data_IF_170042834511
#
_entry.id   IF_170042834511
#
_cell.length_a   1.000
_cell.length_b   1.000
_cell.length_c   1.000
_cell.angle_alpha   90.00
_cell.angle_beta   90.00
_cell.angle_gamma   90.00
#
_symmetry.space_group_name_H-M   'P 1'
#
loop_
_entity.id
_entity.type
_entity.pdbx_description
1 polymer ?
2 polymer ?
#
# COMPACT_ATOMS: atom_id res chain seq x y z
N UNK A 1 -28.95 31.46 31.40
CA UNK A 1 -27.55 31.25 31.83
C UNK A 1 -27.33 29.80 32.27
N UNK A 2 -28.10 29.29 33.23
CA UNK A 2 -28.00 27.89 33.62
C UNK A 2 -28.21 26.98 32.40
N UNK A 3 -29.25 27.28 31.62
CA UNK A 3 -29.62 26.42 30.51
C UNK A 3 -28.62 26.56 29.35
N UNK A 4 -28.01 27.75 29.25
CA UNK A 4 -26.94 28.01 28.28
C UNK A 4 -25.68 27.21 28.65
N UNK A 5 -25.42 27.08 29.96
CA UNK A 5 -24.31 26.30 30.50
C UNK A 5 -24.57 24.80 30.30
N UNK A 6 -25.84 24.40 30.36
CA UNK A 6 -26.19 23.01 30.12
C UNK A 6 -25.97 22.67 28.63
N UNK A 7 -26.42 23.55 27.72
CA UNK A 7 -26.21 23.39 26.29
C UNK A 7 -24.72 23.32 25.96
N UNK A 8 -23.91 24.15 26.61
CA UNK A 8 -22.48 24.15 26.34
C UNK A 8 -21.82 22.92 26.93
N UNK A 9 -22.43 22.32 27.95
CA UNK A 9 -21.91 21.05 28.45
C UNK A 9 -22.26 19.91 27.48
N UNK A 10 -23.46 19.97 26.89
CA UNK A 10 -23.85 19.02 25.85
C UNK A 10 -22.92 19.13 24.63
N UNK A 11 -22.64 20.37 24.20
CA UNK A 11 -21.81 20.60 23.02
C UNK A 11 -20.35 20.23 23.26
N UNK A 12 -19.87 20.48 24.49
CA UNK A 12 -18.56 20.01 24.89
C UNK A 12 -18.51 18.49 24.85
N UNK A 13 -19.55 17.85 25.40
CA UNK A 13 -19.65 16.40 25.45
C UNK A 13 -19.61 15.83 24.04
N UNK A 14 -20.42 16.39 23.14
CA UNK A 14 -20.40 16.03 21.73
C UNK A 14 -19.00 16.20 21.11
N UNK A 15 -18.33 17.34 21.31
CA UNK A 15 -17.01 17.51 20.68
C UNK A 15 -15.99 16.55 21.28
N UNK A 16 -16.10 16.25 22.58
CA UNK A 16 -15.20 15.30 23.21
C UNK A 16 -15.39 13.93 22.58
N UNK A 17 -16.67 13.53 22.41
CA UNK A 17 -17.03 12.23 21.87
C UNK A 17 -16.60 12.10 20.40
N UNK A 18 -16.77 13.17 19.63
CA UNK A 18 -16.45 13.16 18.20
C UNK A 18 -14.95 13.02 18.06
N UNK A 19 -14.18 13.69 18.93
CA UNK A 19 -12.72 13.62 18.91
C UNK A 19 -12.25 12.25 19.38
N UNK A 20 -12.92 11.69 20.36
CA UNK A 20 -12.56 10.40 20.89
C UNK A 20 -12.78 9.34 19.80
N UNK A 21 -13.88 9.45 19.07
CA UNK A 21 -14.25 8.51 18.04
C UNK A 21 -13.27 8.59 16.87
N UNK A 22 -12.87 9.79 16.47
CA UNK A 22 -11.95 9.96 15.36
C UNK A 22 -10.63 9.28 15.74
N UNK A 23 -10.17 9.56 16.95
CA UNK A 23 -8.90 9.06 17.41
C UNK A 23 -8.92 7.54 17.42
N UNK A 24 -10.05 6.96 17.81
CA UNK A 24 -10.16 5.52 17.93
C UNK A 24 -10.24 4.90 16.53
N UNK A 25 -10.80 5.65 15.57
CA UNK A 25 -11.00 5.18 14.20
C UNK A 25 -9.65 5.09 13.53
N UNK A 26 -8.76 6.03 13.86
CA UNK A 26 -7.45 6.13 13.24
C UNK A 26 -6.58 4.97 13.73
N UNK A 27 -6.65 4.66 15.04
CA UNK A 27 -6.00 3.48 15.57
C UNK A 27 -6.54 2.20 14.92
N UNK A 28 -7.87 2.08 14.77
CA UNK A 28 -8.49 0.91 14.14
C UNK A 28 -8.00 0.75 12.69
N UNK A 29 -7.69 1.86 12.00
CA UNK A 29 -7.19 1.76 10.63
C UNK A 29 -5.82 1.11 10.63
N UNK A 30 -4.93 1.61 11.50
CA UNK A 30 -3.59 1.06 11.63
C UNK A 30 -3.67 -0.41 12.03
N UNK A 31 -4.57 -0.78 12.95
CA UNK A 31 -4.67 -2.16 13.42
C UNK A 31 -5.22 -3.08 12.35
N UNK A 32 -6.16 -2.60 11.54
CA UNK A 32 -6.71 -3.41 10.46
C UNK A 32 -5.65 -3.61 9.38
N UNK A 33 -4.88 -2.55 9.13
CA UNK A 33 -3.80 -2.67 8.16
C UNK A 33 -2.86 -3.79 8.57
N UNK A 34 -2.41 -3.76 9.82
CA UNK A 34 -1.43 -4.73 10.26
C UNK A 34 -2.03 -6.11 10.12
N UNK A 35 -3.33 -6.28 10.37
CA UNK A 35 -3.87 -7.63 10.30
C UNK A 35 -3.95 -8.12 8.85
N UNK A 36 -4.10 -7.21 7.88
CA UNK A 36 -4.33 -7.60 6.50
C UNK A 36 -2.99 -7.75 5.77
N UNK A 37 -1.98 -7.03 6.24
CA UNK A 37 -0.69 -6.93 5.53
C UNK A 37 -0.15 -8.31 5.15
N UNK A 38 -0.13 -9.34 6.02
CA UNK A 38 0.33 -10.67 5.59
C UNK A 38 -0.43 -11.26 4.39
N UNK A 39 -1.75 -11.02 4.32
CA UNK A 39 -2.58 -11.51 3.23
C UNK A 39 -2.22 -10.86 1.89
N UNK A 40 -1.52 -9.73 1.96
CA UNK A 40 -1.15 -8.95 0.80
C UNK A 40 0.27 -9.31 0.40
N UNK A 41 1.14 -9.41 1.41
CA UNK A 41 2.55 -9.61 1.15
C UNK A 41 2.80 -11.00 0.57
N UNK A 42 2.06 -12.02 1.04
CA UNK A 42 2.34 -13.39 0.65
C UNK A 42 2.22 -13.51 -0.89
N UNK A 43 1.08 -13.16 -1.49
CA UNK A 43 0.95 -13.22 -2.94
C UNK A 43 2.10 -12.57 -3.70
N UNK A 44 2.54 -11.39 -3.24
CA UNK A 44 3.57 -10.62 -3.92
C UNK A 44 4.89 -11.36 -3.84
N UNK A 45 5.18 -11.97 -2.68
CA UNK A 45 6.45 -12.65 -2.46
C UNK A 45 6.52 -13.90 -3.33
N UNK A 46 5.38 -14.60 -3.50
CA UNK A 46 5.33 -15.81 -4.31
C UNK A 46 5.50 -15.47 -5.79
N UNK A 47 5.09 -14.27 -6.18
CA UNK A 47 5.07 -13.93 -7.58
C UNK A 47 6.45 -13.42 -8.00
N UNK A 48 7.13 -12.74 -7.09
CA UNK A 48 8.40 -12.11 -7.41
C UNK A 48 9.55 -12.79 -6.63
N UNK A 49 10.08 -13.84 -7.26
CA UNK A 49 10.88 -14.83 -6.58
C UNK A 49 12.34 -14.41 -6.59
N UNK A 50 12.64 -13.37 -5.81
CA UNK A 50 13.99 -12.85 -5.76
C UNK A 50 14.94 -13.92 -5.24
N UNK A 51 14.50 -14.65 -4.22
CA UNK A 51 15.32 -15.65 -3.57
C UNK A 51 15.63 -16.82 -4.51
N UNK A 52 14.68 -17.18 -5.38
CA UNK A 52 14.87 -18.32 -6.27
C UNK A 52 15.91 -17.98 -7.34
N UNK A 53 15.91 -16.74 -7.84
CA UNK A 53 16.89 -16.31 -8.83
C UNK A 53 18.27 -16.32 -8.20
N UNK A 54 18.37 -15.80 -6.98
CA UNK A 54 19.62 -15.77 -6.24
C UNK A 54 20.18 -17.20 -6.13
N UNK A 55 19.35 -18.18 -5.79
CA UNK A 55 19.80 -19.56 -5.63
C UNK A 55 20.26 -20.15 -6.97
N UNK A 56 19.61 -19.79 -8.07
CA UNK A 56 19.98 -20.34 -9.36
C UNK A 56 21.35 -19.78 -9.76
N UNK A 57 21.59 -18.50 -9.48
CA UNK A 57 22.86 -17.88 -9.87
C UNK A 57 24.00 -18.56 -9.12
N UNK A 58 23.85 -18.71 -7.81
CA UNK A 58 24.85 -19.39 -7.02
C UNK A 58 25.12 -20.79 -7.57
N UNK A 59 24.06 -21.57 -7.83
CA UNK A 59 24.24 -22.90 -8.42
C UNK A 59 25.19 -22.85 -9.61
N UNK A 60 24.96 -21.91 -10.53
CA UNK A 60 25.78 -21.70 -11.71
C UNK A 60 27.24 -21.47 -11.31
N UNK A 61 27.47 -20.62 -10.32
CA UNK A 61 28.83 -20.34 -9.86
C UNK A 61 29.66 -21.61 -9.82
N UNK A 62 29.15 -22.68 -9.20
CA UNK A 62 29.94 -23.86 -8.92
C UNK A 62 29.43 -25.01 -9.81
N UNK A 105 17.94 -23.65 -19.41
CA UNK A 105 18.52 -22.92 -18.26
C UNK A 105 18.98 -21.55 -18.74
N UNK A 106 18.50 -20.51 -18.06
CA UNK A 106 18.81 -19.13 -18.44
C UNK A 106 20.32 -18.91 -18.30
N UNK A 107 20.88 -18.06 -19.17
CA UNK A 107 22.27 -17.65 -19.05
C UNK A 107 22.49 -16.80 -17.79
N UNK A 108 23.75 -16.66 -17.36
CA UNK A 108 24.07 -15.86 -16.20
C UNK A 108 23.62 -14.43 -16.45
N UNK A 109 23.86 -13.95 -17.66
CA UNK A 109 23.47 -12.60 -18.05
C UNK A 109 21.97 -12.43 -17.88
N UNK A 110 21.19 -13.43 -18.29
CA UNK A 110 19.75 -13.38 -18.22
C UNK A 110 19.31 -13.33 -16.76
N UNK A 111 19.92 -14.16 -15.90
CA UNK A 111 19.49 -14.25 -14.51
C UNK A 111 19.78 -12.96 -13.78
N UNK A 112 20.88 -12.29 -14.13
CA UNK A 112 21.28 -11.10 -13.41
C UNK A 112 20.41 -9.91 -13.78
N UNK A 113 19.90 -9.85 -15.01
CA UNK A 113 19.01 -8.77 -15.41
C UNK A 113 17.62 -9.02 -14.83
N UNK A 114 17.25 -10.31 -14.73
CA UNK A 114 16.00 -10.77 -14.12
C UNK A 114 16.00 -10.42 -12.63
N UNK A 115 17.08 -10.71 -11.90
CA UNK A 115 17.24 -10.36 -10.50
C UNK A 115 17.16 -8.85 -10.28
N UNK A 116 17.80 -8.07 -11.14
CA UNK A 116 17.70 -6.63 -11.02
C UNK A 116 16.25 -6.16 -11.11
N UNK A 117 15.50 -6.60 -12.12
CA UNK A 117 14.18 -6.04 -12.34
C UNK A 117 13.30 -6.52 -11.22
N UNK A 118 13.34 -7.83 -10.92
CA UNK A 118 12.42 -8.37 -9.93
C UNK A 118 12.68 -7.86 -8.51
N UNK A 119 13.93 -7.66 -8.10
CA UNK A 119 14.18 -7.21 -6.75
C UNK A 119 13.64 -5.79 -6.52
N UNK A 120 13.84 -4.90 -7.50
CA UNK A 120 13.32 -3.54 -7.44
C UNK A 120 11.80 -3.54 -7.61
N UNK A 121 11.29 -4.39 -8.52
CA UNK A 121 9.86 -4.45 -8.74
C UNK A 121 9.15 -4.86 -7.45
N UNK A 122 9.69 -5.87 -6.77
CA UNK A 122 9.04 -6.36 -5.57
C UNK A 122 9.02 -5.25 -4.54
N UNK A 123 10.15 -4.55 -4.39
CA UNK A 123 10.24 -3.55 -3.34
C UNK A 123 9.22 -2.45 -3.59
N UNK A 124 9.15 -1.91 -4.82
CA UNK A 124 8.17 -0.86 -5.12
C UNK A 124 6.73 -1.39 -5.15
N UNK A 125 6.49 -2.60 -5.65
CA UNK A 125 5.15 -3.19 -5.55
C UNK A 125 4.65 -3.27 -4.10
N UNK A 126 5.49 -3.75 -3.16
CA UNK A 126 5.12 -3.72 -1.75
C UNK A 126 4.74 -2.31 -1.28
N UNK A 127 5.61 -1.35 -1.57
CA UNK A 127 5.44 0.01 -1.08
C UNK A 127 4.18 0.66 -1.67
N UNK A 128 3.90 0.42 -2.94
CA UNK A 128 2.69 0.96 -3.55
C UNK A 128 1.43 0.29 -3.01
N UNK A 129 1.45 -1.04 -2.92
CA UNK A 129 0.28 -1.78 -2.49
C UNK A 129 -0.05 -1.48 -1.03
N UNK A 130 0.99 -1.38 -0.20
CA UNK A 130 0.83 -0.99 1.19
C UNK A 130 0.21 0.40 1.29
N UNK A 131 0.78 1.36 0.56
CA UNK A 131 0.24 2.72 0.51
C UNK A 131 -1.22 2.72 0.07
N UNK A 132 -1.60 1.91 -0.90
CA UNK A 132 -2.96 1.92 -1.38
C UNK A 132 -3.87 1.32 -0.33
N UNK A 133 -3.42 0.26 0.31
CA UNK A 133 -4.21 -0.32 1.40
C UNK A 133 -4.39 0.67 2.57
N UNK A 134 -3.34 1.41 2.92
CA UNK A 134 -3.44 2.39 4.00
C UNK A 134 -4.46 3.47 3.67
N UNK A 135 -4.34 4.09 2.51
CA UNK A 135 -5.29 5.09 2.12
C UNK A 135 -6.70 4.51 2.06
N UNK A 136 -6.80 3.28 1.54
CA UNK A 136 -8.10 2.66 1.27
C UNK A 136 -8.86 2.47 2.58
N UNK A 137 -8.15 1.97 3.59
CA UNK A 137 -8.75 1.69 4.88
C UNK A 137 -9.08 3.00 5.59
N UNK A 138 -8.20 4.00 5.50
CA UNK A 138 -8.49 5.27 6.14
C UNK A 138 -9.73 5.88 5.53
N UNK A 139 -9.92 5.82 4.19
CA UNK A 139 -11.15 6.32 3.59
C UNK A 139 -12.37 5.50 4.00
N UNK A 140 -12.27 4.17 3.93
CA UNK A 140 -13.41 3.30 4.23
C UNK A 140 -13.91 3.52 5.65
N UNK A 141 -13.00 3.40 6.62
CA UNK A 141 -13.35 3.37 8.03
C UNK A 141 -13.85 4.73 8.50
N UNK A 142 -13.26 5.82 8.00
CA UNK A 142 -13.70 7.17 8.28
C UNK A 142 -15.10 7.48 7.71
N UNK A 143 -15.40 7.02 6.51
CA UNK A 143 -16.74 7.19 6.00
C UNK A 143 -17.72 6.52 6.95
N UNK A 144 -17.45 5.26 7.31
CA UNK A 144 -18.36 4.47 8.14
C UNK A 144 -18.48 5.15 9.49
N UNK A 145 -17.37 5.64 10.05
CA UNK A 145 -17.38 6.13 11.41
C UNK A 145 -18.27 7.37 11.50
N UNK A 146 -18.10 8.27 10.52
CA UNK A 146 -18.97 9.44 10.37
C UNK A 146 -20.43 9.00 10.32
N UNK A 147 -20.76 8.03 9.48
CA UNK A 147 -22.14 7.56 9.31
C UNK A 147 -22.67 7.16 10.69
N UNK A 148 -21.88 6.40 11.44
CA UNK A 148 -22.29 5.88 12.74
C UNK A 148 -22.51 7.02 13.73
N UNK A 149 -21.54 7.93 13.77
CA UNK A 149 -21.62 9.10 14.62
C UNK A 149 -22.90 9.89 14.34
N UNK A 150 -23.35 9.98 13.09
CA UNK A 150 -24.50 10.82 12.78
C UNK A 150 -25.79 10.13 13.22
N UNK A 151 -25.86 8.82 12.94
CA UNK A 151 -27.01 7.99 13.30
C UNK A 151 -27.20 8.05 14.82
N UNK A 152 -26.11 7.97 15.59
CA UNK A 152 -26.16 8.08 17.04
C UNK A 152 -26.64 9.47 17.45
N UNK A 153 -26.07 10.51 16.82
CA UNK A 153 -26.38 11.89 17.16
C UNK A 153 -27.86 12.20 16.87
N UNK A 154 -28.43 11.60 15.81
CA UNK A 154 -29.86 11.67 15.55
C UNK A 154 -30.62 10.94 16.67
N UNK A 193 -29.87 -3.58 11.45
CA UNK A 193 -29.24 -4.80 10.91
C UNK A 193 -28.99 -4.65 9.39
N UNK A 194 -29.94 -4.09 8.62
CA UNK A 194 -29.75 -3.79 7.20
C UNK A 194 -28.60 -2.78 6.98
N UNK A 195 -28.52 -1.79 7.88
CA UNK A 195 -27.50 -0.76 7.82
C UNK A 195 -26.13 -1.39 8.09
N UNK A 196 -26.12 -2.29 9.09
CA UNK A 196 -24.93 -3.03 9.49
C UNK A 196 -24.50 -3.99 8.37
N UNK A 197 -25.46 -4.54 7.63
CA UNK A 197 -25.19 -5.40 6.47
C UNK A 197 -24.49 -4.61 5.36
N UNK A 198 -24.90 -3.37 5.10
CA UNK A 198 -24.26 -2.57 4.06
C UNK A 198 -22.85 -2.20 4.50
N UNK A 199 -22.64 -1.99 5.80
CA UNK A 199 -21.32 -1.70 6.33
C UNK A 199 -20.40 -2.93 6.22
N UNK A 200 -20.94 -4.10 6.56
CA UNK A 200 -20.16 -5.32 6.49
C UNK A 200 -19.65 -5.57 5.07
N UNK A 201 -20.55 -5.41 4.10
CA UNK A 201 -20.21 -5.57 2.70
C UNK A 201 -19.12 -4.60 2.29
N UNK A 202 -19.32 -3.33 2.64
CA UNK A 202 -18.41 -2.29 2.22
C UNK A 202 -17.01 -2.70 2.68
N UNK A 203 -16.91 -3.21 3.91
CA UNK A 203 -15.62 -3.54 4.49
C UNK A 203 -14.95 -4.70 3.77
N UNK A 204 -15.78 -5.60 3.21
CA UNK A 204 -15.31 -6.73 2.42
C UNK A 204 -14.43 -6.36 1.23
N UNK A 205 -14.50 -5.11 0.72
CA UNK A 205 -13.94 -4.81 -0.60
C UNK A 205 -12.42 -4.73 -0.56
N UNK A 206 -11.81 -4.89 0.63
CA UNK A 206 -10.35 -4.97 0.70
C UNK A 206 -9.81 -6.22 0.01
N UNK A 207 -10.66 -7.23 -0.20
CA UNK A 207 -10.34 -8.46 -0.91
C UNK A 207 -9.80 -8.22 -2.32
N UNK A 208 -10.38 -7.27 -3.04
CA UNK A 208 -10.02 -7.03 -4.42
C UNK A 208 -8.50 -6.81 -4.59
N UNK A 209 -7.97 -5.83 -3.88
CA UNK A 209 -6.53 -5.54 -3.92
C UNK A 209 -5.74 -6.78 -3.47
N UNK A 210 -6.21 -7.45 -2.43
CA UNK A 210 -5.50 -8.60 -1.87
C UNK A 210 -5.50 -9.78 -2.84
N UNK A 211 -6.43 -9.83 -3.79
CA UNK A 211 -6.57 -11.00 -4.62
C UNK A 211 -6.62 -10.63 -6.09
N UNK A 212 -6.38 -9.38 -6.48
CA UNK A 212 -6.39 -9.10 -7.90
C UNK A 212 -5.66 -7.81 -8.18
N UNK A 213 -6.14 -6.72 -7.56
CA UNK A 213 -5.68 -5.37 -7.88
C UNK A 213 -4.18 -5.22 -7.73
N UNK A 214 -3.57 -5.96 -6.80
CA UNK A 214 -2.13 -5.81 -6.62
C UNK A 214 -1.37 -6.19 -7.90
N UNK A 215 -1.85 -7.16 -8.65
CA UNK A 215 -1.19 -7.57 -9.88
C UNK A 215 -1.05 -6.42 -10.89
N UNK A 216 -2.07 -5.59 -11.01
CA UNK A 216 -2.02 -4.49 -11.97
C UNK A 216 -0.91 -3.55 -11.54
N UNK A 217 -0.86 -3.29 -10.25
CA UNK A 217 0.16 -2.40 -9.71
C UNK A 217 1.53 -3.01 -10.00
N UNK A 218 1.67 -4.32 -9.79
CA UNK A 218 2.93 -5.00 -10.04
C UNK A 218 3.32 -4.91 -11.52
N UNK A 219 2.35 -5.09 -12.40
CA UNK A 219 2.62 -4.94 -13.83
C UNK A 219 3.12 -3.54 -14.14
N UNK A 220 2.50 -2.53 -13.52
CA UNK A 220 2.86 -1.16 -13.84
C UNK A 220 4.25 -0.85 -13.31
N UNK A 221 4.57 -1.42 -12.15
CA UNK A 221 5.84 -1.18 -11.52
C UNK A 221 6.91 -1.84 -12.37
N UNK A 222 6.65 -3.08 -12.77
CA UNK A 222 7.62 -3.88 -13.52
C UNK A 222 8.00 -3.15 -14.81
N UNK A 223 6.98 -2.67 -15.54
CA UNK A 223 7.15 -1.86 -16.73
C UNK A 223 8.05 -0.64 -16.48
N UNK A 224 7.79 0.11 -15.40
CA UNK A 224 8.49 1.34 -15.10
C UNK A 224 9.91 1.06 -14.60
N UNK A 225 10.09 -0.06 -13.90
CA UNK A 225 11.41 -0.44 -13.45
C UNK A 225 12.28 -0.73 -14.68
N UNK A 226 11.70 -1.43 -15.68
CA UNK A 226 12.37 -1.72 -16.94
C UNK A 226 12.80 -0.43 -17.62
N UNK A 227 11.88 0.56 -17.68
CA UNK A 227 12.14 1.85 -18.32
C UNK A 227 13.35 2.56 -17.72
N UNK A 228 13.62 2.40 -16.43
CA UNK A 228 14.68 3.17 -15.77
C UNK A 228 15.93 2.33 -15.52
N UNK A 229 15.78 1.04 -15.21
CA UNK A 229 16.91 0.25 -14.73
C UNK A 229 17.34 -0.80 -15.74
N UNK A 230 16.50 -1.03 -16.76
CA UNK A 230 16.70 -2.06 -17.77
C UNK A 230 18.09 -2.11 -18.41
N UNK A 231 18.72 -0.96 -18.62
CA UNK A 231 19.99 -0.87 -19.32
C UNK A 231 21.16 -0.84 -18.35
N UNK A 232 20.92 -0.80 -17.03
CA UNK A 232 22.02 -0.57 -16.10
C UNK A 232 22.62 -1.91 -15.70
N UNK A 233 23.93 -2.02 -15.93
CA UNK A 233 24.73 -3.16 -15.51
C UNK A 233 24.73 -3.25 -13.98
N UNK A 234 24.31 -4.41 -13.41
CA UNK A 234 24.39 -4.62 -11.96
C UNK A 234 25.76 -4.36 -11.33
N UNK A 235 26.84 -4.41 -12.14
CA UNK A 235 28.18 -4.18 -11.65
C UNK A 235 28.41 -2.69 -11.40
N UNK A 236 27.68 -1.85 -12.12
CA UNK A 236 27.96 -0.43 -12.05
C UNK A 236 27.88 0.11 -10.62
N UNK A 237 28.87 0.93 -10.24
CA UNK A 237 28.90 1.58 -8.94
C UNK A 237 28.02 2.84 -8.96
N UNK A 238 27.14 2.98 -7.95
CA UNK A 238 26.30 4.16 -7.79
C UNK A 238 26.46 4.72 -6.37
N UNK A 239 26.30 6.04 -6.20
CA UNK A 239 26.13 6.60 -4.86
C UNK A 239 24.66 6.40 -4.45
N UNK A 240 24.37 6.61 -3.16
CA UNK A 240 23.03 6.43 -2.66
C UNK A 240 22.12 7.51 -3.25
N UNK A 241 22.66 8.71 -3.49
CA UNK A 241 21.86 9.77 -4.08
C UNK A 241 21.56 9.43 -5.54
N UNK A 242 22.55 8.87 -6.27
CA UNK A 242 22.34 8.45 -7.64
C UNK A 242 21.22 7.41 -7.69
N UNK A 243 21.25 6.47 -6.76
CA UNK A 243 20.28 5.39 -6.70
C UNK A 243 18.90 5.91 -6.31
N UNK A 244 18.86 6.80 -5.31
CA UNK A 244 17.63 7.44 -4.88
C UNK A 244 16.97 8.16 -6.04
N UNK A 245 17.82 8.77 -6.88
CA UNK A 245 17.31 9.54 -7.99
C UNK A 245 16.69 8.59 -9.01
N UNK A 246 17.27 7.40 -9.16
CA UNK A 246 16.77 6.47 -10.17
C UNK A 246 15.44 5.91 -9.67
N UNK A 247 15.38 5.59 -8.37
CA UNK A 247 14.16 5.14 -7.72
C UNK A 247 13.09 6.20 -7.90
N UNK A 248 13.44 7.46 -7.70
CA UNK A 248 12.51 8.56 -7.79
C UNK A 248 11.99 8.71 -9.22
N UNK A 249 12.87 8.55 -10.22
CA UNK A 249 12.41 8.62 -11.60
C UNK A 249 11.43 7.48 -11.86
N UNK A 250 11.71 6.30 -11.30
CA UNK A 250 10.84 5.16 -11.52
C UNK A 250 9.45 5.50 -11.00
N UNK A 251 9.44 6.06 -9.79
CA UNK A 251 8.23 6.39 -9.06
C UNK A 251 7.37 7.38 -9.86
N UNK A 252 8.02 8.40 -10.44
CA UNK A 252 7.29 9.43 -11.18
C UNK A 252 6.60 8.85 -12.40
N UNK A 253 7.22 7.85 -13.05
CA UNK A 253 6.62 7.15 -14.17
C UNK A 253 5.41 6.35 -13.70
N UNK A 254 5.58 5.64 -12.58
CA UNK A 254 4.54 4.78 -12.05
C UNK A 254 3.33 5.65 -11.76
N UNK A 255 3.58 6.76 -11.06
CA UNK A 255 2.54 7.66 -10.59
C UNK A 255 1.76 8.19 -11.79
N UNK A 256 2.50 8.60 -12.83
CA UNK A 256 1.87 9.16 -14.01
C UNK A 256 0.92 8.16 -14.66
N UNK A 257 1.19 6.86 -14.52
CA UNK A 257 0.39 5.82 -15.14
C UNK A 257 -0.81 5.43 -14.28
N UNK A 258 -0.62 5.37 -12.95
CA UNK A 258 -1.64 4.75 -12.13
C UNK A 258 -2.73 5.77 -11.81
N UNK A 259 -2.39 7.06 -11.89
CA UNK A 259 -3.36 8.12 -11.66
C UNK A 259 -4.02 8.55 -12.98
N UNK A 260 -3.39 8.24 -14.12
CA UNK A 260 -3.94 8.54 -15.44
C UNK A 260 -5.33 7.93 -15.59
N UNK A 261 -6.28 8.80 -15.99
CA UNK A 261 -7.65 8.42 -16.24
C UNK A 261 -7.68 7.67 -17.57
N UNK A 262 -8.25 6.46 -17.55
CA UNK A 262 -8.39 5.64 -18.75
C UNK A 262 -9.89 5.62 -19.13
N UNK A 274 -11.62 6.01 -15.24
CA UNK A 274 -11.18 5.50 -13.93
C UNK A 274 -9.73 5.05 -14.02
N UNK A 275 -8.93 5.46 -13.04
CA UNK A 275 -7.51 5.18 -13.01
C UNK A 275 -7.20 3.73 -12.60
N UNK A 276 -5.94 3.32 -12.74
CA UNK A 276 -5.49 2.01 -12.29
C UNK A 276 -5.77 1.86 -10.79
N UNK A 277 -5.56 2.94 -10.04
CA UNK A 277 -5.83 2.94 -8.62
C UNK A 277 -7.23 2.41 -8.36
N UNK A 278 -8.21 2.94 -9.10
CA UNK A 278 -9.61 2.64 -8.87
C UNK A 278 -9.85 1.16 -9.16
N UNK A 279 -9.34 0.72 -10.31
CA UNK A 279 -9.57 -0.65 -10.78
C UNK A 279 -8.76 -1.64 -9.95
N UNK A 280 -7.73 -1.17 -9.23
CA UNK A 280 -6.93 -2.02 -8.37
C UNK A 280 -7.52 -2.11 -6.97
N UNK A 281 -8.39 -1.16 -6.58
CA UNK A 281 -8.95 -1.15 -5.25
C UNK A 281 -10.42 -1.56 -5.28
N UNK A 282 -11.05 -1.43 -6.46
CA UNK A 282 -12.48 -1.66 -6.55
C UNK A 282 -12.84 -2.53 -7.76
N UNK A 283 -13.78 -3.48 -7.61
CA UNK A 283 -14.18 -4.36 -8.70
C UNK A 283 -15.05 -3.54 -9.65
N UNK A 284 -15.12 -3.95 -10.93
CA UNK A 284 -16.09 -3.39 -11.85
C UNK A 284 -17.50 -3.67 -11.36
N UNK A 285 -18.44 -2.84 -11.84
CA UNK A 285 -19.80 -2.83 -11.33
C UNK A 285 -20.39 -4.23 -11.31
N UNK A 286 -20.06 -5.01 -12.34
CA UNK A 286 -20.75 -6.26 -12.59
C UNK A 286 -20.25 -7.32 -11.62
N UNK A 287 -19.24 -6.98 -10.82
CA UNK A 287 -18.54 -7.95 -9.99
C UNK A 287 -18.65 -7.68 -8.48
N UNK A 288 -19.51 -6.74 -8.09
CA UNK A 288 -19.71 -6.41 -6.68
C UNK A 288 -20.30 -7.58 -5.90
N UNK A 289 -21.38 -8.18 -6.43
CA UNK A 289 -22.02 -9.33 -5.82
C UNK A 289 -21.03 -10.50 -5.79
N UNK A 290 -20.24 -10.65 -6.85
CA UNK A 290 -19.21 -11.66 -6.82
C UNK A 290 -18.31 -11.46 -5.59
N UNK A 291 -17.84 -10.23 -5.38
CA UNK A 291 -16.90 -10.03 -4.31
C UNK A 291 -17.52 -10.46 -2.98
N UNK A 292 -18.79 -10.11 -2.78
CA UNK A 292 -19.42 -10.43 -1.51
C UNK A 292 -19.54 -11.94 -1.37
N UNK A 293 -19.77 -12.64 -2.48
CA UNK A 293 -19.94 -14.08 -2.47
C UNK A 293 -18.61 -14.76 -2.17
N UNK A 294 -17.50 -14.10 -2.49
CA UNK A 294 -16.17 -14.60 -2.16
C UNK A 294 -15.77 -14.33 -0.71
N UNK A 295 -16.46 -13.41 -0.04
CA UNK A 295 -16.01 -12.91 1.26
C UNK A 295 -17.04 -13.19 2.35
N UNK A 296 -18.29 -13.54 2.00
CA UNK A 296 -19.31 -13.65 3.03
C UNK A 296 -20.13 -14.91 2.75
N UNK A 297 -20.85 -15.40 3.77
CA UNK A 297 -21.52 -16.69 3.75
C UNK A 297 -22.96 -16.53 3.22
N UNK A 298 -23.70 -17.64 3.04
CA UNK A 298 -25.03 -17.58 2.46
C UNK A 298 -26.00 -16.92 3.43
N UNK A 299 -25.72 -16.97 4.73
CA UNK A 299 -26.67 -16.36 5.66
C UNK A 299 -26.70 -14.86 5.40
N UNK A 300 -25.50 -14.27 5.37
CA UNK A 300 -25.34 -12.85 5.08
C UNK A 300 -25.91 -12.51 3.71
N UNK A 301 -25.56 -13.31 2.69
CA UNK A 301 -25.98 -13.05 1.32
C UNK A 301 -27.50 -13.13 1.20
N UNK A 302 -28.12 -14.06 1.94
CA UNK A 302 -29.57 -14.18 1.89
C UNK A 302 -30.20 -12.93 2.47
N UNK A 303 -29.74 -12.55 3.68
CA UNK A 303 -30.22 -11.35 4.37
C UNK A 303 -29.98 -10.12 3.50
N UNK A 304 -28.81 -10.06 2.87
CA UNK A 304 -28.39 -8.89 2.11
C UNK A 304 -29.31 -8.73 0.91
N UNK A 305 -29.66 -9.84 0.25
CA UNK A 305 -30.34 -9.77 -1.02
C UNK A 305 -31.84 -9.66 -0.85
N UNK A 306 -32.34 -9.93 0.38
CA UNK A 306 -33.74 -9.84 0.76
C UNK A 306 -34.25 -8.41 0.58
N UNK A 307 -33.35 -7.45 0.69
CA UNK A 307 -33.69 -6.04 0.63
C UNK A 307 -32.77 -5.37 -0.38
N UNK A 308 -33.33 -4.90 -1.50
CA UNK A 308 -32.51 -4.30 -2.55
C UNK A 308 -31.89 -2.98 -2.09
N UNK A 309 -32.42 -2.41 -1.00
CA UNK A 309 -31.85 -1.20 -0.42
C UNK A 309 -30.40 -1.45 0.03
N UNK A 310 -30.07 -2.68 0.41
CA UNK A 310 -28.73 -3.01 0.88
C UNK A 310 -27.73 -2.77 -0.24
N UNK A 311 -28.05 -3.27 -1.42
CA UNK A 311 -27.19 -3.08 -2.56
C UNK A 311 -27.04 -1.58 -2.90
N UNK A 312 -28.13 -0.83 -2.80
CA UNK A 312 -28.12 0.59 -3.12
C UNK A 312 -27.26 1.37 -2.14
N UNK A 313 -27.32 0.97 -0.87
CA UNK A 313 -26.51 1.59 0.18
C UNK A 313 -25.02 1.36 -0.07
N UNK A 314 -24.68 0.13 -0.48
CA UNK A 314 -23.30 -0.16 -0.74
C UNK A 314 -22.86 0.67 -1.95
N UNK A 315 -23.75 0.83 -2.94
CA UNK A 315 -23.37 1.58 -4.15
C UNK A 315 -23.06 3.02 -3.77
N UNK A 316 -23.77 3.53 -2.74
CA UNK A 316 -23.58 4.89 -2.27
C UNK A 316 -22.22 5.03 -1.60
N UNK A 317 -21.88 4.08 -0.72
CA UNK A 317 -20.60 4.12 -0.05
C UNK A 317 -19.48 3.98 -1.09
N UNK A 318 -19.62 3.08 -2.08
CA UNK A 318 -18.59 2.91 -3.09
C UNK A 318 -18.45 4.16 -3.96
N UNK A 319 -19.57 4.83 -4.31
CA UNK A 319 -19.48 6.06 -5.09
C UNK A 319 -18.69 7.11 -4.33
N UNK A 320 -18.94 7.19 -3.00
CA UNK A 320 -18.25 8.19 -2.20
C UNK A 320 -16.77 7.90 -2.25
N UNK A 321 -16.44 6.65 -1.91
CA UNK A 321 -15.07 6.16 -1.85
C UNK A 321 -14.36 6.39 -3.19
N UNK A 322 -15.01 6.08 -4.31
CA UNK A 322 -14.40 6.25 -5.62
C UNK A 322 -14.14 7.71 -5.93
N UNK A 323 -15.08 8.55 -5.49
CA UNK A 323 -14.93 10.00 -5.57
C UNK A 323 -13.62 10.47 -4.96
N UNK A 324 -13.33 9.96 -3.75
CA UNK A 324 -12.11 10.29 -3.02
C UNK A 324 -10.89 9.75 -3.75
N UNK A 325 -10.97 8.54 -4.34
CA UNK A 325 -9.81 7.91 -4.97
C UNK A 325 -9.39 8.63 -6.24
N UNK A 326 -10.35 9.29 -6.93
CA UNK A 326 -10.09 10.03 -8.15
C UNK A 326 -9.50 11.42 -7.87
N UNK A 327 -9.50 11.84 -6.61
CA UNK A 327 -9.06 13.16 -6.21
C UNK A 327 -7.53 13.28 -6.19
N UNK A 328 -7.01 14.37 -6.78
CA UNK A 328 -5.59 14.70 -6.89
C UNK A 328 -4.89 14.74 -5.53
N UNK A 329 -5.59 15.15 -4.48
CA UNK A 329 -5.02 15.23 -3.14
C UNK A 329 -4.80 13.83 -2.57
N UNK A 330 -5.72 12.89 -2.84
CA UNK A 330 -5.52 11.51 -2.46
C UNK A 330 -4.34 10.90 -3.23
N UNK A 331 -4.21 11.22 -4.51
CA UNK A 331 -3.10 10.75 -5.30
C UNK A 331 -1.78 11.24 -4.72
N UNK A 332 -1.76 12.49 -4.29
CA UNK A 332 -0.55 13.05 -3.75
C UNK A 332 -0.11 12.26 -2.53
N UNK A 333 -1.11 11.81 -1.75
CA UNK A 333 -0.85 11.16 -0.48
C UNK A 333 -0.34 9.76 -0.70
N UNK A 334 -0.89 9.05 -1.70
CA UNK A 334 -0.38 7.73 -2.06
C UNK A 334 1.11 7.85 -2.42
N UNK A 335 1.44 8.84 -3.27
CA UNK A 335 2.81 9.07 -3.66
C UNK A 335 3.70 9.40 -2.45
N UNK A 336 3.15 10.18 -1.53
CA UNK A 336 3.91 10.63 -0.37
C UNK A 336 4.24 9.43 0.53
N UNK A 337 3.25 8.55 0.72
CA UNK A 337 3.46 7.37 1.54
C UNK A 337 4.64 6.55 1.00
N UNK A 338 4.66 6.36 -0.34
CA UNK A 338 5.71 5.58 -0.97
C UNK A 338 7.04 6.27 -0.74
N UNK A 339 7.03 7.60 -0.90
CA UNK A 339 8.24 8.41 -0.83
C UNK A 339 8.86 8.28 0.55
N UNK A 340 7.99 8.31 1.58
CA UNK A 340 8.43 8.29 2.95
C UNK A 340 8.99 6.91 3.27
N UNK A 341 8.34 5.88 2.69
CA UNK A 341 8.82 4.51 2.79
C UNK A 341 10.24 4.35 2.24
N UNK A 342 10.44 4.87 1.03
CA UNK A 342 11.74 4.78 0.38
C UNK A 342 12.78 5.48 1.25
N UNK A 343 12.40 6.64 1.77
CA UNK A 343 13.30 7.45 2.57
C UNK A 343 13.79 6.65 3.78
N UNK A 344 12.87 6.02 4.51
CA UNK A 344 13.22 5.29 5.72
C UNK A 344 14.17 4.13 5.37
N UNK A 345 13.86 3.46 4.27
CA UNK A 345 14.61 2.29 3.85
C UNK A 345 16.04 2.72 3.48
N UNK A 346 16.16 3.83 2.76
CA UNK A 346 17.46 4.25 2.28
C UNK A 346 18.30 4.76 3.46
N UNK A 347 17.67 5.47 4.41
CA UNK A 347 18.35 5.90 5.63
C UNK A 347 18.95 4.69 6.34
N UNK A 348 18.17 3.61 6.43
CA UNK A 348 18.65 2.40 7.07
C UNK A 348 19.86 1.80 6.36
N UNK A 349 19.82 1.82 5.03
CA UNK A 349 20.90 1.26 4.23
C UNK A 349 22.17 2.10 4.46
N UNK A 350 22.00 3.43 4.52
CA UNK A 350 23.10 4.36 4.74
C UNK A 350 23.78 4.06 6.07
N UNK A 351 22.96 3.93 7.12
CA UNK A 351 23.45 3.66 8.46
C UNK A 351 24.21 2.34 8.48
N UNK A 352 23.68 1.30 7.83
CA UNK A 352 24.36 0.02 7.88
C UNK A 352 25.73 0.17 7.23
N UNK A 353 25.78 0.89 6.09
CA UNK A 353 27.04 1.11 5.39
C UNK A 353 28.03 1.80 6.32
N UNK A 354 27.68 2.99 6.80
CA UNK A 354 28.55 3.77 7.67
C UNK A 354 29.05 2.88 8.81
N UNK A 355 28.10 2.19 9.46
CA UNK A 355 28.44 1.27 10.54
C UNK A 355 29.52 0.30 10.08
N UNK A 356 29.29 -0.39 8.96
CA UNK A 356 30.22 -1.39 8.46
C UNK A 356 31.66 -0.87 8.56
N UNK A 357 31.88 0.33 8.06
CA UNK A 357 33.23 0.87 7.96
C UNK A 357 33.60 1.55 9.29
N UNK A 370 30.03 8.55 2.00
CA UNK A 370 29.70 7.13 1.68
C UNK A 370 30.33 6.82 0.32
N UNK A 371 31.17 5.77 0.20
CA UNK A 371 31.70 5.38 -1.11
C UNK A 371 30.58 4.83 -1.99
N UNK A 372 30.73 4.96 -3.31
CA UNK A 372 29.80 4.34 -4.24
C UNK A 372 29.81 2.82 -4.04
N UNK A 373 28.64 2.17 -4.26
CA UNK A 373 28.51 0.72 -4.14
C UNK A 373 27.87 0.18 -5.41
N UNK A 374 28.13 -1.10 -5.69
CA UNK A 374 27.64 -1.69 -6.93
C UNK A 374 26.13 -1.79 -6.83
N UNK A 375 25.48 -1.72 -7.99
CA UNK A 375 24.04 -1.80 -8.05
C UNK A 375 23.58 -3.08 -7.36
N UNK A 376 24.31 -4.19 -7.60
CA UNK A 376 23.91 -5.48 -7.08
C UNK A 376 23.78 -5.40 -5.56
N UNK A 377 24.73 -4.71 -4.94
CA UNK A 377 24.75 -4.60 -3.48
C UNK A 377 23.50 -3.90 -2.99
N UNK A 378 23.00 -2.94 -3.79
CA UNK A 378 21.82 -2.18 -3.44
C UNK A 378 20.57 -3.04 -3.61
N UNK A 379 20.57 -3.89 -4.65
CA UNK A 379 19.50 -4.87 -4.86
C UNK A 379 19.35 -5.81 -3.66
N UNK A 380 20.50 -6.32 -3.17
CA UNK A 380 20.51 -7.15 -1.98
C UNK A 380 20.06 -6.38 -0.74
N UNK A 381 20.49 -5.11 -0.63
CA UNK A 381 20.15 -4.29 0.53
C UNK A 381 18.64 -4.07 0.58
N UNK A 382 18.08 -3.64 -0.56
CA UNK A 382 16.66 -3.39 -0.70
C UNK A 382 15.87 -4.64 -0.32
N UNK A 383 16.40 -5.81 -0.66
CA UNK A 383 15.64 -7.03 -0.45
C UNK A 383 15.52 -7.31 1.04
N UNK A 384 16.60 -7.07 1.79
CA UNK A 384 16.58 -7.21 3.25
C UNK A 384 15.63 -6.20 3.91
N UNK A 385 15.69 -4.94 3.46
CA UNK A 385 14.80 -3.88 3.92
C UNK A 385 13.35 -4.15 3.51
N UNK A 386 13.15 -4.78 2.35
CA UNK A 386 11.80 -5.10 1.93
C UNK A 386 11.19 -5.89 3.05
N UNK A 387 11.96 -6.85 3.55
CA UNK A 387 11.49 -7.78 4.56
C UNK A 387 10.95 -6.95 5.72
N UNK A 388 11.53 -5.78 6.00
CA UNK A 388 11.09 -4.93 7.12
C UNK A 388 9.72 -4.26 6.89
N UNK A 389 9.43 -3.71 5.71
CA UNK A 389 8.08 -3.34 5.25
C UNK A 389 7.00 -4.42 5.44
N UNK A 390 7.31 -5.70 5.27
CA UNK A 390 6.31 -6.75 5.41
C UNK A 390 6.03 -7.15 6.86
N UNK A 391 6.83 -6.69 7.84
CA UNK A 391 6.65 -7.13 9.22
C UNK A 391 5.44 -6.44 9.83
N UNK A 392 4.41 -7.18 10.25
CA UNK A 392 3.15 -6.60 10.69
C UNK A 392 3.17 -6.38 12.20
N UNK A 393 4.35 -6.10 12.75
CA UNK A 393 4.52 -5.96 14.19
C UNK A 393 4.14 -4.53 14.63
N UNK A 394 3.66 -4.42 15.88
CA UNK A 394 3.38 -3.15 16.53
C UNK A 394 4.65 -2.32 16.70
N UNK A 395 5.80 -2.98 16.66
CA UNK A 395 7.08 -2.32 16.90
C UNK A 395 7.68 -1.91 15.54
N UNK A 396 7.01 -2.16 14.42
CA UNK A 396 7.52 -1.74 13.11
C UNK A 396 7.24 -0.25 12.97
N UNK A 397 8.31 0.53 13.14
CA UNK A 397 8.29 1.99 13.17
C UNK A 397 7.99 2.55 11.79
N UNK A 398 8.38 1.85 10.73
CA UNK A 398 8.11 2.33 9.39
C UNK A 398 6.60 2.34 9.15
N UNK A 399 5.93 1.25 9.50
CA UNK A 399 4.51 1.13 9.22
C UNK A 399 3.75 2.08 10.15
N UNK A 400 4.25 2.25 11.35
CA UNK A 400 3.63 3.21 12.26
C UNK A 400 3.68 4.59 11.61
N UNK A 401 4.87 4.99 11.12
CA UNK A 401 5.06 6.28 10.50
C UNK A 401 4.07 6.47 9.35
N UNK A 402 3.88 5.45 8.53
CA UNK A 402 3.12 5.65 7.31
C UNK A 402 1.68 5.88 7.70
N UNK A 403 1.26 5.18 8.75
CA UNK A 403 -0.14 5.22 9.15
C UNK A 403 -0.44 6.49 9.94
N UNK A 404 0.59 7.30 10.30
CA UNK A 404 0.40 8.48 11.12
C UNK A 404 0.97 9.75 10.48
N UNK A 405 1.02 9.84 9.16
CA UNK A 405 1.50 11.03 8.46
C UNK A 405 0.43 12.11 8.54
N UNK A 406 0.88 13.37 8.61
CA UNK A 406 -0.02 14.48 8.84
C UNK A 406 -1.01 14.63 7.68
N UNK A 407 -0.52 14.48 6.45
CA UNK A 407 -1.37 14.62 5.27
C UNK A 407 -2.49 13.59 5.31
N UNK A 408 -2.20 12.42 5.89
CA UNK A 408 -3.15 11.33 5.94
C UNK A 408 -4.18 11.63 7.04
N UNK A 409 -3.75 12.25 8.15
CA UNK A 409 -4.68 12.64 9.20
C UNK A 409 -5.62 13.72 8.68
N UNK A 410 -5.05 14.63 7.89
CA UNK A 410 -5.78 15.76 7.31
C UNK A 410 -6.86 15.22 6.39
N UNK A 411 -6.47 14.29 5.52
CA UNK A 411 -7.41 13.62 4.63
C UNK A 411 -8.50 12.93 5.45
N UNK A 412 -8.10 12.12 6.42
CA UNK A 412 -9.04 11.35 7.20
C UNK A 412 -10.07 12.28 7.82
N UNK A 413 -9.58 13.40 8.38
CA UNK A 413 -10.42 14.38 9.06
C UNK A 413 -11.37 15.09 8.10
N UNK A 414 -10.89 15.42 6.90
CA UNK A 414 -11.78 15.95 5.89
C UNK A 414 -12.90 14.95 5.55
N UNK A 415 -12.59 13.67 5.45
CA UNK A 415 -13.60 12.69 5.12
C UNK A 415 -14.58 12.56 6.28
N UNK A 416 -14.03 12.45 7.49
CA UNK A 416 -14.83 12.15 8.66
C UNK A 416 -15.88 13.23 8.86
N UNK A 417 -15.54 14.44 8.39
CA UNK A 417 -16.35 15.62 8.65
C UNK A 417 -17.11 16.04 7.39
N UNK A 418 -17.08 15.21 6.34
CA UNK A 418 -17.80 15.50 5.12
C UNK A 418 -19.23 14.97 5.29
N UNK A 419 -20.07 15.80 5.94
CA UNK A 419 -21.44 15.43 6.26
C UNK A 419 -22.33 15.66 5.03
N UNK A 420 -21.81 16.39 4.02
CA UNK A 420 -22.58 16.79 2.85
C UNK A 420 -22.39 15.82 1.69
N UNK A 421 -21.91 14.61 2.00
CA UNK A 421 -21.69 13.56 1.02
C UNK A 421 -22.99 12.77 0.79
N UNK B 3 31.70 -10.44 -19.20
CA UNK B 3 31.90 -11.87 -18.81
C UNK B 3 32.79 -11.99 -17.57
N UNK B 4 33.72 -11.04 -17.41
CA UNK B 4 34.54 -10.94 -16.21
C UNK B 4 33.88 -9.93 -15.28
N UNK B 5 33.10 -9.03 -15.87
CA UNK B 5 32.21 -8.17 -15.13
C UNK B 5 31.31 -9.10 -14.32
N UNK B 6 30.73 -10.07 -15.02
CA UNK B 6 29.86 -11.07 -14.42
C UNK B 6 30.66 -11.82 -13.35
N UNK B 7 31.90 -12.18 -13.67
CA UNK B 7 32.72 -12.95 -12.76
C UNK B 7 32.79 -12.24 -11.42
N UNK B 8 33.13 -10.94 -11.45
CA UNK B 8 33.32 -10.20 -10.20
C UNK B 8 31.99 -10.11 -9.44
N UNK B 9 30.88 -10.01 -10.17
CA UNK B 9 29.54 -9.96 -9.58
C UNK B 9 29.29 -11.16 -8.67
N UNK B 10 29.95 -12.29 -8.93
CA UNK B 10 29.64 -13.52 -8.23
C UNK B 10 29.74 -13.39 -6.71
N UNK B 11 30.74 -12.63 -6.24
CA UNK B 11 30.94 -12.46 -4.80
C UNK B 11 29.67 -11.94 -4.14
N UNK B 12 29.01 -10.99 -4.81
CA UNK B 12 27.89 -10.23 -4.25
C UNK B 12 26.66 -11.10 -4.01
N UNK B 13 26.65 -12.32 -4.57
CA UNK B 13 25.53 -13.25 -4.39
C UNK B 13 25.31 -13.58 -2.91
N UNK B 14 26.37 -13.51 -2.10
CA UNK B 14 26.32 -13.90 -0.71
C UNK B 14 25.68 -12.79 0.14
N UNK B 15 25.75 -11.56 -0.37
CA UNK B 15 25.18 -10.40 0.31
C UNK B 15 23.66 -10.48 0.33
N UNK B 16 23.09 -11.50 -0.32
CA UNK B 16 21.65 -11.72 -0.28
C UNK B 16 21.28 -12.66 0.87
N UNK B 17 22.11 -12.74 1.91
CA UNK B 17 21.87 -13.73 2.95
C UNK B 17 21.48 -13.02 4.26
#
# INVERSE_FOLDING_TARGET
LAELNERLKEENFAKEQIKRRFKQTQNDCYMTFLSLLPVLTEPIYEALKVEEITRELQNKRFERQKAKNAPVGNSTDPALSTVLSDDFSVHNEKENPMHTGVQQTKSKTQLWNELRNQSITRFLTLLYCESLLIVFLHLQLNILSRRSYLETAIKLASKTKGIKLENESNVDLDPANLFLENDEELAMGSSRQDENLAEQAFLSYSWWLLNKGWIDIKNQVESSVEDIFGDINPRQELSIEEFATLINKTQQIIDKQIYAEKESEPLTAPGHSSSTVITSLLPPANMELFLLQQTNDMEFLTNFNNNIQNSENVSKLLNELKGYLMNDQVSAIISLLVTVGISKVLDNIVVNLMNKQKNPDQEEQVPTEIPKVKLASLLASITKQSNQLTNNSLDNEVLYTLNNLQELDDLSASVYSNFDA
YSDDDLDDLDDLLDDFDDEILSK
#
